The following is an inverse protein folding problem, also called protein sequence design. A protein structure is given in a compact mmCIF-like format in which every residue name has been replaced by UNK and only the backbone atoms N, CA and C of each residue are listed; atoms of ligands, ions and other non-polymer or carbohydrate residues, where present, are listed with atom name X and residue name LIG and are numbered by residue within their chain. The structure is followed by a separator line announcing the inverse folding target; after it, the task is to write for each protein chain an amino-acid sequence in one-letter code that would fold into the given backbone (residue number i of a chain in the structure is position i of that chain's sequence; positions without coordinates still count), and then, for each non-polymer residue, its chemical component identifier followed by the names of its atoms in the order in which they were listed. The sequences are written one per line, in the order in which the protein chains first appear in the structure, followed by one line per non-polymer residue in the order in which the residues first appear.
data_IF_202878474097
#
_entry.id   IF_202878474097
#
_cell.length_a   1.000
_cell.length_b   1.000
_cell.length_c   1.000
_cell.angle_alpha   90.00
_cell.angle_beta   90.00
_cell.angle_gamma   90.00
#
_symmetry.space_group_name_H-M   'P 1'
#
loop_
_entity.id
_entity.type
_entity.pdbx_description
1 polymer ?
#
# COMPACT_ATOMS: atom_id res chain seq x y z
N UNK A 1 1.71 36.65 -5.19
CA UNK A 1 0.87 35.17 -5.30
C UNK A 1 1.30 34.16 -5.85
N UNK A 2 1.70 34.20 -6.50
CA UNK A 2 2.86 32.79 -7.46
C UNK A 2 3.46 32.58 -6.02
N UNK A 3 4.53 32.93 -5.75
CA UNK A 3 5.57 32.57 -4.77
C UNK A 3 5.12 31.68 -3.62
N UNK A 4 4.35 32.28 -3.34
CA UNK A 4 3.25 31.47 -1.88
C UNK A 4 2.75 30.27 -2.18
N UNK A 5 2.18 30.28 -3.92
CA UNK A 5 1.66 28.84 -3.98
C UNK A 5 3.03 27.86 -4.64
N UNK A 6 4.20 28.66 -4.91
CA UNK A 6 5.13 27.61 -5.36
C UNK A 6 6.10 26.82 -3.93
N UNK A 7 5.94 27.89 -2.81
CA UNK A 7 6.58 27.36 -1.60
C UNK A 7 5.53 25.99 -0.97
N UNK A 8 4.16 26.83 -0.82
CA UNK A 8 3.39 25.51 -0.54
C UNK A 8 3.39 24.21 -1.72
N UNK A 9 3.94 23.60 -3.08
CA UNK A 9 3.66 23.23 -3.56
C UNK A 9 4.87 22.24 -3.51
N UNK A 10 6.24 23.43 -3.43
CA UNK A 10 7.20 22.50 -3.07
C UNK A 10 7.52 21.97 -1.58
N UNK A 11 6.72 22.38 -0.56
CA UNK A 11 6.56 21.73 0.72
C UNK A 11 5.73 20.33 0.79
N UNK A 12 4.60 20.52 -0.32
CA UNK A 12 3.73 19.18 -0.12
C UNK A 12 4.39 17.95 -0.87
N UNK A 13 4.96 18.85 -2.45
CA UNK A 13 6.16 17.54 -2.58
C UNK A 13 7.27 16.77 -2.28
N UNK A 14 7.94 17.55 -0.63
CA UNK A 14 9.11 17.40 -0.13
C UNK A 14 8.18 15.99 0.84
N UNK A 15 7.05 16.47 1.21
CA UNK A 15 6.85 15.51 2.16
C UNK A 15 5.98 14.61 1.41
N UNK A 16 5.24 14.77 -0.10
CA UNK A 16 4.88 13.35 -0.80
C UNK A 16 6.16 12.63 -0.75
N UNK A 17 7.47 13.12 -1.29
CA UNK A 17 8.41 12.20 -1.71
C UNK A 17 8.87 11.54 -0.69
N UNK A 18 8.85 11.92 0.84
CA UNK A 18 9.21 11.28 2.04
C UNK A 18 7.90 10.30 2.32
N UNK A 19 6.98 10.60 2.01
CA UNK A 19 5.69 9.59 2.15
C UNK A 19 6.15 8.04 1.47
N UNK A 20 6.56 8.14 0.30
CA UNK A 20 6.24 7.69 -1.03
C UNK A 20 7.62 6.41 -0.25
N UNK A 21 8.26 6.99 -0.50
CA UNK A 21 10.25 6.76 -0.44
C UNK A 21 9.77 5.65 1.07
N UNK A 22 8.92 5.92 2.30
CA UNK A 22 8.72 5.37 3.41
C UNK A 22 7.62 4.19 3.32
N UNK A 23 6.65 4.10 2.31
CA UNK A 23 5.87 3.14 1.68
C UNK A 23 6.78 2.21 1.14
N UNK A 24 7.43 2.52 0.06
CA UNK A 24 8.28 1.64 -0.74
C UNK A 24 9.14 0.98 0.28
N UNK A 25 9.99 1.54 1.13
CA UNK A 25 10.65 0.90 1.84
C UNK A 25 10.55 -0.15 3.02
N UNK A 26 8.86 0.06 3.52
CA UNK A 26 8.13 -0.59 4.11
C UNK A 26 7.44 -1.75 3.88
N UNK A 27 7.14 -1.66 2.33
CA UNK A 27 6.52 -2.74 1.55
C UNK A 27 7.78 -3.37 0.84
N UNK A 28 8.98 -3.29 0.69
CA UNK A 28 9.75 -3.78 0.52
C UNK A 28 10.54 -4.89 2.15
N UNK A 29 10.08 -4.60 2.89
CA UNK A 29 10.74 -5.14 4.32
C UNK A 29 9.49 -6.06 4.37
N UNK A 30 8.46 -5.44 4.40
CA UNK A 30 7.29 -7.01 3.89
C UNK A 30 7.53 -7.85 3.26
N UNK A 31 7.88 -7.63 1.80
CA UNK A 31 8.13 -8.68 0.91
C UNK A 31 9.36 -9.84 1.30
N UNK A 32 10.54 -8.77 2.32
CA UNK A 32 11.80 -9.22 2.53
C UNK A 32 11.16 -10.53 3.64
N UNK A 33 10.36 -9.90 4.43
CA UNK A 33 9.80 -11.17 5.39
C UNK A 33 9.04 -12.13 5.72
N UNK A 34 8.25 -11.60 4.35
CA UNK A 34 7.20 -12.89 4.12
C UNK A 34 8.05 -14.20 3.02
N UNK A 35 8.49 -13.57 2.36
CA UNK A 35 9.77 -14.29 1.66
C UNK A 35 10.59 -15.51 2.32
N UNK A 36 11.51 -14.81 3.81
CA UNK A 36 11.52 -15.86 4.34
C UNK A 36 10.97 -16.67 5.29
N UNK A 37 9.54 -16.06 5.66
CA UNK A 37 8.45 -17.24 6.29
C UNK A 37 7.99 -18.26 5.23
N UNK A 38 7.96 -18.26 4.39
CA UNK A 38 7.64 -18.93 3.05
C UNK A 38 8.80 -19.76 2.61
N UNK A 39 9.98 -19.49 3.28
CA UNK A 39 11.22 -20.71 2.68
C UNK A 39 10.61 -21.28 4.00
N UNK A 40 11.02 -20.87 5.13
CA UNK A 40 11.01 -21.22 6.59
C UNK A 40 10.08 -22.46 6.67
N UNK A 41 8.83 -22.30 6.15
CA UNK A 41 7.35 -23.05 6.10
C UNK A 41 7.77 -23.87 4.68
N UNK A 42 8.48 -24.34 3.83
CA UNK A 42 8.69 -25.06 2.82
C UNK A 42 7.46 -24.79 1.94
N UNK A 43 6.99 -23.57 1.71
CA UNK A 43 6.30 -23.14 0.88
C UNK A 43 6.87 -22.93 -0.19
N UNK A 44 8.15 -22.52 -0.38
CA UNK A 44 8.49 -21.71 -1.42
C UNK A 44 10.12 -23.07 -2.06
N UNK A 45 10.66 -23.46 -2.70
CA UNK A 45 11.29 -24.35 -2.98
C UNK A 45 12.40 -23.58 -3.73
N UNK A 46 12.71 -22.25 -3.79
CA UNK A 46 14.14 -21.36 -4.17
C UNK A 46 13.65 -19.74 -3.59
N UNK A 47 14.56 -19.24 -3.18
CA UNK A 47 14.60 -17.46 -2.86
C UNK A 47 14.00 -16.82 -3.78
N UNK A 48 14.08 -17.25 -5.24
CA UNK A 48 13.16 -16.27 -5.98
C UNK A 48 11.70 -17.06 -5.94
N UNK A 49 11.60 -17.60 -5.83
CA UNK A 49 9.94 -18.21 -5.95
C UNK A 49 9.43 -17.71 -4.47
N UNK A 50 9.95 -17.52 -3.81
CA UNK A 50 9.55 -17.14 -2.23
C UNK A 50 8.95 -15.44 -2.47
N UNK A 51 10.33 -15.28 -3.11
CA UNK A 51 10.16 -13.18 -3.51
C UNK A 51 9.31 -13.30 -4.43
N UNK A 52 8.96 -13.65 -5.15
CA UNK A 52 7.92 -13.56 -6.27
C UNK A 52 6.41 -13.99 -5.53
N UNK A 53 6.03 -14.75 -4.62
CA UNK A 53 4.76 -15.15 -4.12
C UNK A 53 4.87 -14.00 -2.65
N UNK A 54 5.87 -13.77 -2.49
CA UNK A 54 5.58 -12.73 -1.70
C UNK A 54 4.89 -11.48 -1.77
N UNK A 55 5.81 -11.04 -3.48
CA UNK A 55 4.73 -9.84 -3.87
C UNK A 55 3.62 -9.59 -4.43
N UNK A 56 3.17 -10.69 -4.87
CA UNK A 56 1.68 -11.30 -5.05
C UNK A 56 1.32 -10.93 -3.96
N UNK A 57 0.92 -11.53 -2.92
CA UNK A 57 0.61 -11.31 -1.15
C UNK A 57 0.49 -10.37 -0.64
N UNK A 58 1.46 -9.66 -0.79
CA UNK A 58 1.55 -8.01 -0.60
C UNK A 58 1.08 -6.90 -1.04
N UNK A 59 0.62 -7.45 -3.00
CA UNK A 59 -0.04 -6.92 -3.33
C UNK A 59 -1.86 -6.97 -3.34
N UNK A 60 -1.75 -8.44 -3.11
CA UNK A 60 -3.58 -8.38 -2.93
C UNK A 60 -3.92 -7.52 -1.74
N UNK A 61 -2.99 -7.80 -0.49
CA UNK A 61 -3.29 -7.09 1.12
C UNK A 61 -3.43 -5.74 0.76
N UNK A 62 -2.77 -5.13 -0.29
CA UNK A 62 -2.90 -3.75 -0.87
C UNK A 62 -4.31 -3.65 -1.59
N UNK A 63 -4.66 -4.34 -2.38
CA UNK A 63 -5.60 -4.27 -3.11
C UNK A 63 -6.96 -4.00 -2.04
N UNK A 64 -6.74 -5.17 -1.52
CA UNK A 64 -7.85 -5.19 -0.76
C UNK A 64 -7.81 -4.49 0.60
N UNK A 65 -7.01 -3.99 1.29
CA UNK A 65 -6.94 -2.64 2.06
C UNK A 65 -7.47 -1.02 1.12
N UNK A 66 -6.68 -1.19 0.31
CA UNK A 66 -7.56 -0.23 -1.51
C UNK A 66 -8.92 0.07 -1.06
N UNK A 67 -9.36 -1.16 -1.47
CA UNK A 67 -11.02 -1.19 -1.39
C UNK A 67 -11.57 -1.12 -0.28
N UNK A 68 -11.53 -1.37 0.52
CA UNK A 68 -11.97 -0.93 1.85
C UNK A 68 -11.68 0.51 2.32
N UNK A 69 -10.67 0.71 2.28
CA UNK A 69 -10.48 2.88 2.29
C UNK A 69 -11.59 3.65 1.51
N UNK A 70 -11.42 2.63 -0.08
CA UNK A 70 -12.51 3.34 -1.01
C UNK A 70 -13.79 3.16 -1.07
N UNK A 71 -13.93 2.14 -0.88
CA UNK A 71 -15.48 1.05 -0.97
C UNK A 71 -16.24 1.35 0.50
N UNK A 72 -15.57 1.73 1.10
CA UNK A 72 -16.36 2.30 2.85
C UNK A 72 -17.49 3.54 2.47
N UNK A 73 -16.26 4.61 2.04
CA UNK A 73 -17.41 5.79 1.64
C UNK A 73 -18.44 5.40 0.58
N UNK A 74 -18.85 4.40 0.13
CA UNK A 74 -20.33 4.54 -0.63
C UNK A 74 -21.16 3.97 0.59
N UNK A 75 -20.88 3.42 1.49
CA UNK A 75 -21.79 2.95 2.27
C UNK A 75 -22.93 4.14 3.43
N UNK A 76 -22.46 5.48 2.83
CA UNK A 76 -22.63 6.42 3.96
C UNK A 76 -23.87 7.22 3.01
N UNK A 77 -24.62 6.39 1.96
CA UNK A 77 -25.86 7.14 1.58
C UNK A 77 -27.24 5.71 1.24
N UNK A 78 -26.83 4.82 1.74
CA UNK A 78 -28.40 3.47 1.18
C UNK A 78 -28.88 3.43 3.17
N UNK A 79 -29.26 4.52 3.55
CA UNK A 79 -30.67 4.79 4.45
C UNK A 79 -31.34 5.69 4.23
N UNK A 80 -32.41 6.22 3.20
CA UNK A 80 -33.00 7.15 3.24
C UNK A 80 -34.38 6.88 2.04
N UNK A 81 -34.74 5.48 2.09
CA UNK A 81 -35.94 5.10 1.32
C UNK A 81 -36.38 3.80 1.78
N UNK A 82 -36.46 3.87 2.88
CA UNK A 82 -37.94 2.02 2.97
C UNK A 82 -39.56 3.19 4.35
N UNK A 83 -39.81 3.76 2.96
CA UNK A 83 -40.84 4.45 3.42
C UNK A 83 -42.16 3.69 2.49
#
# INVERSE_FOLDING_TARGET
MSDVFSVIFEFLSNIFTTVVEFLLTAAFWAVDKLSVLLINLGIADSKTSAIVISIIIVFVIFIILFAIFIGSGRKTGGSMYDD
#
